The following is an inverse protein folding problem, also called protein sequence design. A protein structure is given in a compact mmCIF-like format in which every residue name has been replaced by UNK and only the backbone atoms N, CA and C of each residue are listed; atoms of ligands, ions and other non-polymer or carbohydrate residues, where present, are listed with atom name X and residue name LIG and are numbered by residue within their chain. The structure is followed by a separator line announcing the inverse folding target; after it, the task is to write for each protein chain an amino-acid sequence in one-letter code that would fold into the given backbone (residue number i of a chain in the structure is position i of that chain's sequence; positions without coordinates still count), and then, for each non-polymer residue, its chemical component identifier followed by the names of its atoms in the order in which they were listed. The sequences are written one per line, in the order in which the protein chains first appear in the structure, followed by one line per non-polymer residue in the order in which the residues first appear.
data_IF_732602825382
#
_entry.id   IF_732602825382
#
_cell.length_a   1.000
_cell.length_b   1.000
_cell.length_c   1.000
_cell.angle_alpha   90.00
_cell.angle_beta   90.00
_cell.angle_gamma   90.00
#
_symmetry.space_group_name_H-M   'P 1'
#
loop_
_entity.id
_entity.type
_entity.pdbx_description
1 polymer ?
#
# COMPACT_ATOMS: atom_id res chain seq x y z
N UNK A 1 19.79 -4.08 -15.92
CA UNK A 1 18.26 -4.85 -16.08
C UNK A 1 18.07 -6.13 -16.55
N UNK A 2 17.38 -7.38 -16.28
CA UNK A 2 17.21 -8.05 -17.14
C UNK A 2 16.30 -8.55 -18.11
N UNK A 3 16.40 -7.11 -18.79
CA UNK A 3 14.88 -7.58 -19.59
C UNK A 3 14.74 -7.61 -21.26
N UNK A 4 16.25 -7.40 -21.47
CA UNK A 4 16.88 -8.68 -23.04
C UNK A 4 16.62 -10.09 -22.69
N UNK A 5 16.63 -10.55 -21.34
CA UNK A 5 16.77 -11.71 -21.69
C UNK A 5 14.99 -12.47 -20.61
N UNK A 6 14.15 -11.33 -20.72
CA UNK A 6 12.68 -11.56 -20.52
C UNK A 6 12.65 -11.87 -19.09
N UNK A 7 13.66 -12.00 -17.61
CA UNK A 7 13.53 -11.96 -16.86
C UNK A 7 13.37 -10.89 -15.79
N UNK A 8 13.24 -9.65 -16.16
CA UNK A 8 12.74 -8.98 -15.54
C UNK A 8 11.63 -8.78 -14.60
N UNK A 9 11.58 -8.74 -13.27
CA UNK A 9 10.49 -8.74 -12.34
C UNK A 9 9.84 -10.28 -12.33
N UNK A 10 10.41 -11.50 -13.44
CA UNK A 10 10.22 -13.06 -13.24
C UNK A 10 10.53 -13.74 -12.21
N UNK A 11 10.82 -13.43 -11.38
CA UNK A 11 11.08 -14.12 -10.41
C UNK A 11 10.30 -15.29 -9.24
N UNK A 12 10.91 -16.49 -10.11
CA UNK A 12 9.81 -17.32 -9.36
C UNK A 12 9.46 -17.40 -7.88
N UNK A 13 10.36 -17.80 -6.22
CA UNK A 13 10.33 -17.32 -5.35
C UNK A 13 9.20 -16.00 -4.84
N UNK A 14 9.92 -14.85 -5.27
CA UNK A 14 9.50 -13.63 -4.88
C UNK A 14 7.92 -13.64 -5.68
N UNK A 15 8.09 -13.65 -6.77
CA UNK A 15 6.48 -13.80 -7.55
C UNK A 15 5.50 -14.56 -7.45
N UNK A 16 6.01 -15.53 -6.81
CA UNK A 16 4.77 -16.68 -6.52
C UNK A 16 4.79 -16.81 -4.99
N UNK A 17 5.39 -16.28 -4.06
CA UNK A 17 4.81 -16.24 -2.60
C UNK A 17 4.38 -15.00 -2.52
N UNK A 18 4.58 -13.44 -3.20
CA UNK A 18 3.49 -12.49 -3.00
C UNK A 18 2.58 -12.78 -3.41
N UNK A 19 2.45 -12.79 -4.42
CA UNK A 19 0.63 -13.47 -5.39
C UNK A 19 0.34 -14.38 -4.39
N UNK A 20 0.45 -15.40 -4.35
CA UNK A 20 -0.07 -16.59 -3.30
C UNK A 20 -0.86 -16.07 -1.87
N UNK A 21 0.70 -14.97 -1.42
CA UNK A 21 0.07 -14.10 -0.13
C UNK A 21 -1.38 -13.15 -0.40
N UNK A 22 -1.19 -12.79 -1.66
CA UNK A 22 -2.26 -11.73 -1.79
C UNK A 22 -3.91 -12.80 -2.25
N UNK A 23 -3.19 -14.25 -3.14
CA UNK A 23 -4.49 -14.32 -3.46
C UNK A 23 -5.14 -15.25 -2.22
N UNK A 24 -4.25 -15.38 -0.76
CA UNK A 24 -4.96 -16.33 0.13
C UNK A 24 -5.64 -14.87 1.31
N UNK A 25 -5.01 -13.68 1.65
CA UNK A 25 -5.48 -12.50 2.17
C UNK A 25 -6.69 -12.08 1.55
N UNK A 26 -6.33 -11.85 0.39
CA UNK A 26 -7.99 -11.36 0.03
C UNK A 26 -9.40 -12.15 0.23
N UNK A 27 -8.89 -14.05 0.35
CA UNK A 27 -10.05 -14.99 0.73
C UNK A 27 -10.00 -14.39 2.42
N UNK A 28 -8.98 -14.22 3.65
CA UNK A 28 -9.04 -13.71 4.50
C UNK A 28 -9.37 -12.56 4.89
N UNK A 29 -9.50 -11.26 4.38
CA UNK A 29 -10.37 -10.25 3.98
C UNK A 29 -9.21 -9.40 4.66
N UNK A 30 -7.99 -9.63 4.27
CA UNK A 30 -6.46 -8.68 4.97
C UNK A 30 -6.21 -7.63 3.37
N UNK A 31 -5.76 -6.65 3.65
CA UNK A 31 -5.03 -5.52 2.86
C UNK A 31 -3.64 -6.29 2.39
N UNK A 32 -3.54 -5.53 1.09
CA UNK A 32 -2.12 -6.02 0.55
C UNK A 32 -0.92 -5.65 1.42
N UNK A 33 -0.94 -4.82 2.29
CA UNK A 33 0.41 -4.77 2.98
C UNK A 33 0.35 -5.87 4.04
N UNK A 34 -0.98 -6.14 4.93
CA UNK A 34 -1.06 -6.95 5.83
C UNK A 34 -1.14 -8.15 5.36
N UNK A 35 -1.57 -8.88 4.29
CA UNK A 35 -1.16 -10.13 3.58
C UNK A 35 0.26 -10.36 3.74
N UNK A 36 1.11 -9.23 2.89
CA UNK A 36 2.20 -9.95 2.65
C UNK A 36 3.40 -9.62 4.26
N UNK A 37 2.56 -8.80 5.42
CA UNK A 37 3.54 -8.40 6.27
C UNK A 37 3.08 -9.99 7.52
N UNK A 38 1.83 -10.38 7.25
CA UNK A 38 1.34 -11.71 7.71
C UNK A 38 1.87 -12.75 7.76
N UNK A 39 1.73 -13.19 5.93
CA UNK A 39 3.02 -14.01 5.66
C UNK A 39 4.56 -14.09 6.59
N UNK A 40 4.94 -12.77 6.27
CA UNK A 40 6.52 -12.70 6.56
C UNK A 40 6.51 -13.00 8.12
N UNK A 41 5.83 -12.59 9.25
CA UNK A 41 5.83 -12.55 10.18
C UNK A 41 5.65 -14.34 10.64
N UNK A 42 4.91 -14.81 10.33
CA UNK A 42 4.40 -15.74 10.47
C UNK A 42 4.29 -17.08 9.71
N UNK A 43 6.01 -16.64 8.92
CA UNK A 43 6.75 -17.24 8.12
C UNK A 43 5.84 -18.61 6.99
N UNK A 44 4.93 -18.41 6.84
CA UNK A 44 3.76 -19.16 5.75
C UNK A 44 2.65 -18.62 5.71
N UNK A 45 1.96 -19.83 4.87
CA UNK A 45 0.34 -19.64 4.75
C UNK A 45 -0.13 -20.39 5.21
N UNK A 46 -1.36 -20.73 5.73
CA UNK A 46 -2.39 -21.48 5.49
C UNK A 46 -3.53 -21.60 4.32
N UNK A 47 -3.06 -22.34 3.71
CA UNK A 47 -3.54 -22.99 2.70
C UNK A 47 -5.33 -23.74 2.88
N UNK A 48 -6.29 -23.75 2.23
CA UNK A 48 -7.50 -24.20 2.62
C UNK A 48 -7.90 -25.03 1.52
N UNK A 49 -8.23 -26.47 1.61
CA UNK A 49 -8.89 -27.45 0.89
C UNK A 49 -9.66 -27.08 -0.04
N UNK A 50 -9.99 -27.65 -1.40
CA UNK A 50 -10.48 -26.87 -2.74
C UNK A 50 -12.29 -27.42 -1.94
N UNK A 51 -12.28 -28.48 -1.20
CA UNK A 51 -13.29 -29.05 -0.51
C UNK A 51 -13.82 -28.02 0.53
N UNK A 52 -13.35 -27.29 1.34
CA UNK A 52 -13.39 -26.33 1.94
C UNK A 52 -13.77 -25.17 1.71
N UNK A 53 -13.25 -24.88 0.19
CA UNK A 53 -13.38 -23.37 -0.06
C UNK A 53 -14.67 -23.47 -0.99
N UNK A 54 -15.08 -24.90 -1.88
CA UNK A 54 -16.48 -24.92 -2.27
C UNK A 54 -17.64 -24.99 -1.14
N UNK A 55 -17.15 -25.31 -0.21
CA UNK A 55 -18.50 -25.17 0.82
C UNK A 55 -18.29 -23.80 1.24
N UNK A 56 -17.60 -23.04 1.21
CA UNK A 56 -17.29 -21.52 1.91
C UNK A 56 -18.30 -21.08 0.75
N UNK A 57 -18.25 -21.40 -0.37
CA UNK A 57 -18.70 -20.43 -1.67
C UNK A 57 -19.96 -20.52 -1.82
N UNK A 58 -20.63 -21.83 -1.36
CA UNK A 58 -22.09 -22.55 -1.48
C UNK A 58 -22.54 -21.60 -0.04
N UNK A 59 -22.21 -21.70 1.08
CA UNK A 59 -22.53 -21.18 2.19
C UNK A 59 -22.75 -19.23 2.51
N UNK A 60 -21.78 -19.17 1.86
CA UNK A 60 -21.53 -17.50 1.67
C UNK A 60 -22.26 -16.90 0.55
N UNK A 61 -22.58 -17.58 0.00
CA UNK A 61 -23.35 -16.65 -1.24
C UNK A 61 -24.69 -16.11 -1.21
N UNK A 62 -25.03 -16.83 -0.52
CA UNK A 62 -26.50 -15.41 -0.25
C UNK A 62 -26.37 -14.58 0.97
N UNK A 63 -25.47 -14.37 2.02
CA UNK A 63 -24.98 -13.43 2.87
C UNK A 63 -23.67 -12.68 2.76
N UNK A 64 -22.66 -13.12 2.30
CA UNK A 64 -21.30 -12.45 1.10
C UNK A 64 -21.50 -12.67 0.19
N UNK A 65 -21.95 -12.84 -0.58
CA UNK A 65 -21.44 -13.14 -2.39
C UNK A 65 -20.10 -12.32 -2.20
N UNK A 66 -19.49 -11.30 -1.61
CA UNK A 66 -18.19 -10.82 -1.79
C UNK A 66 -16.88 -12.25 -1.12
N UNK A 67 -17.43 -12.36 0.41
CA UNK A 67 -16.84 -14.06 0.72
C UNK A 67 -16.83 -14.99 0.02
N UNK A 68 -18.06 -15.65 -0.56
CA UNK A 68 -18.33 -16.24 -2.07
C UNK A 68 -17.38 -16.18 -3.00
N UNK A 69 -17.24 -15.05 -4.07
CA UNK A 69 -16.46 -14.42 -4.86
C UNK A 69 -15.05 -14.71 -4.58
N UNK A 70 -14.56 -13.99 -3.46
CA UNK A 70 -12.65 -14.57 -2.57
C UNK A 70 -12.71 -15.96 -2.67
N UNK A 71 -13.63 -16.92 -1.88
CA UNK A 71 -13.30 -18.32 -2.03
C UNK A 71 -13.30 -19.03 -3.45
N UNK A 72 -14.33 -18.27 -4.15
CA UNK A 72 -14.03 -19.18 -5.66
C UNK A 72 -12.89 -18.55 -6.31
N UNK A 73 -12.22 -17.54 -6.50
CA UNK A 73 -11.16 -16.68 -6.62
C UNK A 73 -9.69 -17.77 -6.24
N UNK A 74 -9.53 -17.84 -4.69
CA UNK A 74 -8.72 -19.01 -4.43
C UNK A 74 -8.71 -20.37 -4.92
N UNK A 75 -10.25 -20.88 -4.63
CA UNK A 75 -10.37 -22.18 -5.54
C UNK A 75 -9.65 -22.17 -7.20
N UNK A 76 -9.90 -21.08 -7.82
CA UNK A 76 -9.03 -21.39 -9.17
C UNK A 76 -7.66 -21.43 -8.94
N UNK A 77 -7.14 -20.53 -7.85
CA UNK A 77 -5.87 -20.55 -8.07
C UNK A 77 -5.03 -22.27 -7.40
N UNK A 78 -5.34 -22.41 -6.67
CA UNK A 78 -5.24 -23.79 -5.71
C UNK A 78 -5.43 -25.00 -7.09
N UNK A 79 -6.65 -25.26 -7.48
CA UNK A 79 -6.62 -25.94 -8.62
C UNK A 79 -5.79 -25.72 -10.18
N UNK A 80 -5.76 -24.90 -10.13
CA UNK A 80 -4.88 -24.10 -11.60
C UNK A 80 -2.91 -24.80 -11.31
N UNK A 81 -2.80 -24.29 -9.92
CA UNK A 81 -1.50 -24.51 -9.36
C UNK A 81 -1.06 -25.63 -8.24
N UNK A 82 -2.26 -26.23 -8.57
CA UNK A 82 -2.37 -27.88 -8.00
C UNK A 82 -1.19 -27.29 -6.37
N UNK A 83 -2.17 -26.91 -5.27
CA UNK A 83 -1.38 -26.40 -4.25
C UNK A 83 -2.04 -26.96 -3.18
N UNK A 84 -0.96 -27.96 -2.43
CA UNK A 84 -1.62 -29.16 -1.32
C UNK A 84 -2.31 -27.86 -0.15
N UNK A 85 -3.19 -28.36 0.10
CA UNK A 85 -3.75 -27.71 1.42
C UNK A 85 -3.08 -27.92 2.75
N UNK A 86 -2.96 -27.14 3.80
CA UNK A 86 -2.57 -27.37 5.09
C UNK A 86 -1.54 -26.18 4.86
N UNK A 87 -0.58 -26.48 5.89
CA UNK A 87 0.83 -24.55 6.43
C UNK A 87 1.78 -25.06 5.09
N UNK A 88 1.39 -24.09 4.12
CA UNK A 88 2.90 -23.85 3.41
C UNK A 88 3.57 -22.85 4.24
N UNK A 89 4.95 -23.70 4.65
CA UNK A 89 6.58 -23.03 5.45
C UNK A 89 6.99 -21.94 4.22
N UNK A 90 6.80 -20.97 4.61
CA UNK A 90 7.65 -19.98 3.86
C UNK A 90 8.82 -19.02 4.66
N UNK A 91 10.21 -19.29 5.43
CA UNK A 91 10.71 -19.25 5.91
C UNK A 91 11.33 -18.06 5.78
N UNK A 92 11.61 -16.97 6.55
CA UNK A 92 11.83 -15.41 6.54
C UNK A 92 13.08 -14.92 7.49
N UNK A 93 14.15 -15.82 7.60
CA UNK A 93 14.93 -15.67 8.25
C UNK A 93 15.30 -13.98 9.09
N UNK A 94 15.36 -13.44 8.17
CA UNK A 94 15.67 -11.77 8.32
C UNK A 94 14.14 -11.23 9.30
N UNK A 95 13.18 -11.61 8.63
CA UNK A 95 12.07 -10.77 9.24
C UNK A 95 12.10 -9.62 10.68
N UNK A 96 12.51 -9.29 11.73
CA UNK A 96 13.18 -8.77 12.26
C UNK A 96 13.22 -7.38 11.98
N UNK A 97 13.96 -7.54 10.59
CA UNK A 97 14.48 -6.45 9.56
C UNK A 97 13.22 -5.94 9.01
N UNK A 98 12.23 -6.34 8.55
CA UNK A 98 11.28 -6.24 7.41
C UNK A 98 10.02 -5.37 8.48
N UNK A 99 9.72 -3.70 7.67
CA UNK A 99 8.91 -2.89 8.34
C UNK A 99 7.17 -3.98 8.23
N UNK A 100 7.11 -4.42 7.40
CA UNK A 100 5.73 -4.97 7.14
C UNK A 100 5.13 -6.16 7.66
N UNK A 101 6.47 -6.92 8.64
CA UNK A 101 6.09 -7.81 9.80
C UNK A 101 6.24 -6.96 10.86
N UNK A 102 6.88 -5.89 10.96
CA UNK A 102 7.12 -5.51 12.50
C UNK A 102 5.57 -4.75 12.38
N UNK A 103 5.02 -4.27 11.28
CA UNK A 103 3.77 -3.57 11.27
C UNK A 103 2.62 -4.30 11.76
N UNK A 104 2.88 -5.96 11.10
CA UNK A 104 1.75 -6.73 11.79
C UNK A 104 1.85 -7.33 12.86
N UNK A 105 3.21 -7.79 13.60
CA UNK A 105 3.54 -8.10 14.57
C UNK A 105 2.49 -7.06 15.27
N UNK A 106 2.85 -5.51 15.39
CA UNK A 106 2.59 -4.14 16.56
C UNK A 106 1.50 -3.77 16.37
N UNK A 107 0.18 -4.60 15.38
CA UNK A 107 -1.09 -3.83 14.79
C UNK A 107 -1.01 -2.60 14.58
N UNK A 108 0.07 -2.19 13.73
CA UNK A 108 0.05 -0.54 13.16
C UNK A 108 -0.14 -0.82 11.60
N UNK A 109 -0.92 -0.12 11.19
CA UNK A 109 -1.51 -0.46 9.66
C UNK A 109 -0.39 -0.36 8.98
N UNK A 110 -0.22 -0.94 7.59
CA UNK A 110 0.50 -0.93 6.59
C UNK A 110 0.31 -1.23 5.89
N UNK A 111 -0.05 -0.19 4.80
CA UNK A 111 -0.79 -0.42 3.73
C UNK A 111 0.13 -0.09 2.16
N UNK A 112 -0.17 -0.85 1.10
CA UNK A 112 0.68 -1.12 0.01
C UNK A 112 -0.56 -1.00 -1.50
N UNK A 113 0.11 0.19 -2.06
CA UNK A 113 -0.99 0.30 -3.09
C UNK A 113 -0.26 0.11 -4.61
N UNK A 114 -0.95 -1.07 -5.64
CA UNK A 114 -0.75 -1.76 -6.71
C UNK A 114 -0.55 -0.51 -7.75
N UNK A 115 0.42 -0.79 -8.44
CA UNK A 115 0.41 -0.04 -9.62
C UNK A 115 1.07 -1.50 -11.01
N UNK A 116 -0.37 -1.71 -11.50
CA UNK A 116 0.14 -2.65 -12.58
C UNK A 116 0.88 -1.77 -13.52
N UNK A 117 1.73 -2.28 -14.28
CA UNK A 117 2.65 -1.76 -14.68
C UNK A 117 4.02 -0.93 -14.47
N UNK A 118 4.23 -0.78 -12.79
CA UNK A 118 5.39 -0.24 -12.60
C UNK A 118 5.87 -1.75 -11.24
N UNK A 119 5.04 -2.91 -10.94
CA UNK A 119 5.63 -3.47 -9.95
C UNK A 119 5.59 -4.38 -10.52
N UNK A 120 6.80 -5.43 -10.47
CA UNK A 120 7.38 -6.04 -11.07
C UNK A 120 6.81 -7.71 -11.22
N UNK A 121 5.99 -7.65 -9.64
CA UNK A 121 5.39 -9.24 -9.38
C UNK A 121 4.30 -9.53 -10.64
N UNK A 122 3.33 -8.77 -10.97
CA UNK A 122 2.41 -8.96 -11.64
C UNK A 122 2.45 -9.38 -12.96
N UNK A 123 3.37 -9.84 -13.40
CA UNK A 123 3.87 -10.52 -14.52
C UNK A 123 4.05 -11.97 -14.34
N UNK A 124 3.85 -12.54 -13.02
CA UNK A 124 4.35 -13.77 -12.74
C UNK A 124 2.71 -14.53 -12.84
N UNK A 125 2.87 -15.82 -13.24
CA UNK A 125 1.28 -16.58 -13.50
C UNK A 125 0.38 -16.65 -12.09
N UNK A 126 0.76 -16.34 -11.12
CA UNK A 126 -0.09 -16.25 -9.81
C UNK A 126 -0.55 -15.51 -9.72
N UNK A 127 0.03 -14.41 -9.99
CA UNK A 127 -0.71 -12.64 -10.43
C UNK A 127 -2.49 -13.44 -10.83
N UNK A 128 -3.54 -12.48 -9.38
CA UNK A 128 -5.11 -12.64 -10.00
C UNK A 128 -5.47 -11.14 -9.34
N UNK A 129 -6.33 -10.76 -11.12
CA UNK A 129 -6.55 -9.23 -10.49
C UNK A 129 -7.32 -9.31 -9.87
N UNK A 130 -8.55 -9.79 -9.34
CA UNK A 130 -9.58 -10.25 -8.26
C UNK A 130 -8.71 -9.73 -6.78
N UNK A 131 -8.01 -10.71 -6.93
CA UNK A 131 -7.36 -10.94 -5.40
C UNK A 131 -6.13 -9.26 -5.19
N UNK A 132 -5.52 -8.77 -6.29
CA UNK A 132 -4.78 -7.77 -6.27
C UNK A 132 -6.13 -6.62 -5.92
N UNK A 133 -6.91 -6.74 -6.45
CA UNK A 133 -8.03 -5.37 -6.60
C UNK A 133 -8.91 -5.17 -5.49
N UNK A 134 -8.96 -6.32 -4.32
CA UNK A 134 -9.89 -6.51 -3.15
C UNK A 134 -8.90 -6.36 -2.18
N UNK A 135 -6.95 -6.57 -1.91
CA UNK A 135 -6.69 -6.22 -1.06
C UNK A 135 -6.23 -4.38 -1.07
N UNK A 136 -6.02 -3.96 -2.49
CA UNK A 136 -5.68 -2.54 -2.58
C UNK A 136 -6.67 -1.95 -2.53
N UNK A 137 -7.98 -2.23 -2.43
CA UNK A 137 -8.91 -1.55 -1.78
C UNK A 137 -9.28 -1.35 -0.81
N UNK A 138 -8.81 -2.50 -0.18
CA UNK A 138 -9.07 -2.54 1.75
C UNK A 138 -7.76 -1.66 2.03
N UNK A 139 -6.51 -1.70 1.11
CA UNK A 139 -5.66 -0.67 2.27
C UNK A 139 -5.76 0.51 1.90
N UNK A 140 -6.43 0.83 0.82
CA UNK A 140 -6.62 1.99 -0.15
C UNK A 140 -7.53 2.30 1.41
N UNK A 141 -8.81 1.90 1.68
CA UNK A 141 -10.07 2.38 2.41
C UNK A 141 -9.03 2.76 3.99
N UNK A 142 -8.43 2.07 4.67
CA UNK A 142 -7.75 1.62 6.09
C UNK A 142 -6.57 3.04 5.93
N UNK A 143 -5.44 3.46 4.79
CA UNK A 143 -5.31 4.28 4.72
C UNK A 143 -5.79 5.41 4.64
N UNK A 144 -7.12 5.80 3.54
CA UNK A 144 -8.47 6.95 3.77
C UNK A 144 -8.36 7.06 5.24
N UNK A 145 -9.47 5.81 6.07
CA UNK A 145 -9.74 6.35 7.25
C UNK A 145 -8.63 6.53 8.35
N UNK A 146 -7.17 6.39 8.48
CA UNK A 146 -6.25 7.07 8.76
C UNK A 146 -5.73 8.34 8.72
N UNK A 147 -6.06 8.96 7.38
CA UNK A 147 -6.55 10.48 6.82
C UNK A 147 -7.40 11.13 7.55
N UNK A 148 -8.10 10.38 7.68
CA UNK A 148 -9.59 10.89 8.44
C UNK A 148 -9.13 11.69 9.68
N UNK A 149 -7.92 11.25 10.69
CA UNK A 149 -7.39 11.36 11.55
C UNK A 149 -6.44 12.45 11.64
N UNK A 150 -6.20 12.97 10.50
CA UNK A 150 -4.88 13.73 9.95
C UNK A 150 -5.65 15.63 10.54
N UNK A 151 -6.28 15.79 11.16
CA UNK A 151 -6.39 16.77 11.58
C UNK A 151 -5.67 17.15 12.71
N UNK A 152 -4.38 18.40 12.55
CA UNK A 152 -3.60 18.70 13.60
C UNK A 152 -2.30 17.32 13.40
N UNK A 153 -2.28 16.91 12.64
CA UNK A 153 -1.63 15.60 12.34
C UNK A 153 -0.54 15.79 10.99
N UNK A 154 0.75 15.11 11.06
CA UNK A 154 1.52 15.09 9.93
C UNK A 154 1.54 13.86 9.30
N UNK A 155 1.53 14.05 7.84
CA UNK A 155 2.36 13.51 6.83
C UNK A 155 3.49 13.32 6.21
N UNK A 156 3.91 12.59 6.34
CA UNK A 156 5.56 12.57 5.15
C UNK A 156 5.15 11.53 3.78
N UNK A 157 5.90 12.59 3.02
CA UNK A 157 5.92 11.77 1.50
C UNK A 157 7.26 11.63 0.85
N UNK A 158 8.10 10.64 1.15
CA UNK A 158 9.66 10.42 1.34
C UNK A 158 9.48 9.80 -0.21
N UNK A 159 10.65 10.52 -0.78
CA UNK A 159 11.33 9.98 -1.99
C UNK A 159 9.75 9.44 -3.04
N UNK A 160 8.96 9.99 -3.08
CA UNK A 160 7.69 9.35 -3.86
C UNK A 160 6.94 10.41 -4.84
N UNK A 161 7.03 10.63 -5.98
CA UNK A 161 6.82 11.54 -6.70
C UNK A 161 5.52 11.12 -7.73
N UNK A 162 4.48 9.90 -7.11
CA UNK A 162 3.93 9.67 -8.40
C UNK A 162 2.52 9.23 -7.06
N UNK A 163 2.86 7.50 -6.36
CA UNK A 163 2.06 7.15 -5.32
C UNK A 163 1.56 7.60 -4.18
N UNK A 164 2.07 8.62 -3.62
CA UNK A 164 2.18 9.30 -2.21
C UNK A 164 1.33 10.36 -2.13
N UNK A 165 1.35 11.37 -3.82
CA UNK A 165 0.37 12.64 -3.55
C UNK A 165 -0.76 12.14 -4.42
N UNK A 166 -0.77 10.77 -5.32
CA UNK A 166 -2.14 10.25 -6.09
C UNK A 166 -3.05 9.21 -5.04
N UNK A 167 -2.55 9.11 -3.86
CA UNK A 167 -3.17 8.16 -2.93
C UNK A 167 -3.98 9.21 -1.72
N UNK A 168 -2.80 10.01 -1.24
CA UNK A 168 -3.41 10.95 -0.69
C UNK A 168 -4.15 11.88 -0.66
N UNK A 169 -4.10 12.37 -2.10
CA UNK A 169 -5.32 13.03 -2.39
C UNK A 169 -6.56 12.85 -2.49
N UNK A 170 -6.77 11.50 -3.09
CA UNK A 170 -8.28 10.93 -3.00
C UNK A 170 -8.49 10.88 -1.42
N UNK A 171 -7.76 10.17 -0.69
CA UNK A 171 -7.61 9.81 1.14
C UNK A 171 -8.65 11.21 1.56
N UNK A 172 -8.06 11.79 1.52
CA UNK A 172 -8.28 13.90 2.14
C UNK A 172 -9.35 14.11 1.23
N UNK A 173 -9.81 13.82 0.28
CA UNK A 173 -11.40 14.21 -0.75
C UNK A 173 -12.18 13.50 0.08
N UNK A 174 -12.09 12.24 0.12
CA UNK A 174 -13.45 11.14 1.09
C UNK A 174 -13.54 11.44 2.04
N UNK A 175 -11.98 12.06 3.15
CA UNK A 175 -11.97 11.89 4.71
C UNK A 175 -12.75 13.45 4.80
N UNK A 176 -12.34 14.70 4.35
CA UNK A 176 -12.73 16.23 4.15
C UNK A 176 -14.28 15.74 3.62
N UNK A 177 -14.58 15.61 2.79
CA UNK A 177 -16.47 14.69 2.73
C UNK A 177 -17.20 14.62 3.48
N UNK A 178 -16.70 13.69 4.81
CA UNK A 178 -17.35 13.37 5.45
C UNK A 178 -17.10 14.32 6.50
N UNK A 179 -16.06 15.41 7.10
CA UNK A 179 -16.05 16.21 7.94
C UNK A 179 -17.25 17.02 7.54
N UNK A 180 -16.82 17.58 6.38
CA UNK A 180 -18.37 18.87 5.61
C UNK A 180 -19.79 18.03 6.21
N UNK A 181 -19.71 17.12 5.86
CA UNK A 181 -21.32 16.43 6.84
C UNK A 181 -21.48 17.07 8.23
N UNK A 182 -20.67 16.29 8.68
CA UNK A 182 -20.35 16.76 10.22
C UNK A 182 -20.35 17.94 10.51
N UNK A 183 -20.30 19.02 9.99
CA UNK A 183 -19.71 20.63 9.88
C UNK A 183 -18.43 20.66 10.47
N UNK A 184 -17.58 19.86 9.93
CA UNK A 184 -15.93 20.21 10.61
C UNK A 184 -15.09 20.10 9.14
N UNK A 185 -14.09 20.46 9.53
CA UNK A 185 -12.81 20.43 7.97
C UNK A 185 -12.24 20.17 8.21
N UNK A 186 -10.86 19.39 7.58
CA UNK A 186 -9.82 19.05 7.81
C UNK A 186 -8.84 20.31 7.43
N UNK A 187 -8.17 21.10 8.65
CA UNK A 187 -7.35 22.19 7.79
C UNK A 187 -5.91 22.15 8.25
N UNK A 188 -5.67 21.56 9.54
CA UNK A 188 -4.35 21.73 10.41
C UNK A 188 -3.42 20.55 10.52
N UNK A 189 -3.22 20.10 9.36
CA UNK A 189 -2.28 19.13 8.97
C UNK A 189 -0.94 19.60 8.70
N UNK A 190 0.28 18.96 8.75
CA UNK A 190 1.71 19.50 8.40
C UNK A 190 2.00 18.49 7.26
N UNK A 191 2.50 18.85 6.21
CA UNK A 191 2.70 17.95 4.68
C UNK A 191 4.67 18.04 4.63
N UNK A 192 5.30 17.19 4.39
CA UNK A 192 6.57 17.42 4.33
C UNK A 192 6.92 16.68 3.11
N UNK A 193 7.36 16.82 2.06
CA UNK A 193 7.81 16.47 1.20
C UNK A 193 9.10 16.32 0.84
N UNK A 194 10.00 15.23 1.08
CA UNK A 194 11.27 14.97 0.98
C UNK A 194 11.12 14.17 -0.36
N UNK A 195 12.55 14.72 -0.93
CA UNK A 195 13.15 14.06 -2.36
C UNK A 195 14.93 14.60 -2.75
N UNK A 196 15.32 13.72 -3.11
CA UNK A 196 16.22 14.21 -4.05
C UNK A 196 16.83 15.53 -4.63
N UNK A 197 15.17 15.51 -5.72
CA UNK A 197 15.58 16.41 -6.86
C UNK A 197 15.73 17.88 -5.89
N UNK A 198 16.66 19.17 -6.66
CA UNK A 198 16.50 20.18 -6.02
C UNK A 198 15.25 20.85 -6.67
N UNK A 199 14.53 21.86 -5.72
CA UNK A 199 13.74 22.53 -6.06
C UNK A 199 14.15 23.97 -6.06
N UNK A 200 14.02 24.57 -7.33
CA UNK A 200 14.55 25.97 -7.75
C UNK A 200 13.02 27.14 -7.06
N UNK A 201 11.91 26.08 -6.39
CA UNK A 201 10.60 27.29 -6.08
C UNK A 201 10.74 26.96 -4.97
N UNK A 202 10.42 28.02 -4.10
CA UNK A 202 9.62 28.17 -2.40
C UNK A 202 8.50 28.24 -2.17
N UNK A 203 7.91 26.63 -2.49
CA UNK A 203 6.74 26.11 -2.18
C UNK A 203 6.02 26.52 -1.13
N UNK A 204 6.73 26.55 0.03
CA UNK A 204 6.63 27.28 1.34
C UNK A 204 5.85 28.56 1.58
N UNK A 205 6.40 29.70 0.65
CA UNK A 205 5.98 30.87 0.67
C UNK A 205 5.44 31.63 -0.38
N UNK A 206 5.90 30.78 -2.16
CA UNK A 206 5.76 31.30 -3.17
C UNK A 206 4.26 30.47 -3.37
N UNK A 207 3.72 29.34 -2.62
CA UNK A 207 2.60 28.49 -3.17
C UNK A 207 3.08 27.80 -5.12
N UNK A 208 1.63 27.79 -5.70
CA UNK A 208 1.76 26.74 -6.81
C UNK A 208 2.37 27.92 -7.59
N UNK A 209 3.67 27.38 -8.69
CA UNK A 209 4.11 27.89 -9.56
C UNK A 209 3.04 28.77 -10.97
N UNK A 210 3.58 29.61 -11.73
CA UNK A 210 2.93 29.74 -12.77
C UNK A 210 3.14 29.04 -14.01
N UNK A 211 2.15 28.73 -14.94
CA UNK A 211 2.52 27.20 -15.83
C UNK A 211 3.80 27.67 -16.74
N UNK A 212 4.20 28.80 -16.93
CA UNK A 212 5.24 28.96 -17.73
C UNK A 212 6.77 28.50 -17.41
N UNK A 213 6.92 28.17 -15.60
CA UNK A 213 7.37 28.07 -15.11
C UNK A 213 8.13 26.40 -15.23
N UNK A 214 9.09 26.01 -14.95
CA UNK A 214 9.20 24.10 -15.20
C UNK A 214 8.68 23.76 -13.79
N UNK A 215 9.07 24.55 -12.61
CA UNK A 215 8.31 23.80 -11.20
C UNK A 215 6.80 23.20 -11.38
N UNK A 216 5.91 24.48 -12.29
CA UNK A 216 4.67 23.70 -12.41
C UNK A 216 4.24 21.98 -12.70
N UNK A 217 5.61 21.80 -13.16
CA UNK A 217 5.66 21.14 -14.10
C UNK A 217 6.04 19.28 -12.88
N UNK A 218 6.69 19.89 -11.78
CA UNK A 218 6.74 19.09 -10.22
C UNK A 218 5.46 18.53 -9.95
N UNK A 219 4.84 17.27 -10.31
CA UNK A 219 3.36 17.37 -10.30
C UNK A 219 2.78 17.17 -8.60
N UNK A 220 4.23 16.42 -8.14
CA UNK A 220 3.64 15.78 -6.50
C UNK A 220 3.50 17.29 -5.83
N UNK A 221 4.51 18.25 -5.63
CA UNK A 221 4.44 19.19 -5.05
C UNK A 221 3.05 19.89 -5.73
N UNK A 222 2.85 20.47 -6.66
CA UNK A 222 1.48 20.83 -6.93
C UNK A 222 0.67 20.19 -6.55
N UNK A 223 0.22 18.81 -6.33
CA UNK A 223 -0.89 18.22 -6.11
C UNK A 223 -0.42 18.73 -4.34
N UNK A 224 0.33 18.17 -3.89
CA UNK A 224 0.02 18.86 -2.05
C UNK A 224 0.28 20.05 -1.81
N UNK A 225 0.37 20.89 -3.03
CA UNK A 225 0.16 22.29 -2.41
C UNK A 225 -1.34 22.72 -2.31
N UNK A 226 -2.11 22.05 -2.96
CA UNK A 226 -3.38 21.89 -3.08
C UNK A 226 -4.49 21.11 -2.05
N UNK A 227 -3.89 20.95 -0.77
CA UNK A 227 -4.45 19.93 -0.47
C UNK A 227 -4.85 20.69 1.05
N UNK A 228 -4.39 22.19 1.28
CA UNK A 228 -4.88 22.66 2.66
C UNK A 228 -3.32 22.13 3.48
N UNK A 229 -3.71 22.63 4.38
CA UNK A 229 -2.87 22.51 5.30
C UNK A 229 -1.36 23.64 5.43
N UNK A 230 -0.27 22.90 6.20
CA UNK A 230 1.49 23.37 5.81
C UNK A 230 2.09 22.63 4.86
N UNK A 231 2.33 22.78 4.01
CA UNK A 231 3.41 22.12 3.14
C UNK A 231 4.99 22.70 3.12
N UNK A 232 5.60 21.71 3.75
CA UNK A 232 7.31 21.91 3.33
C UNK A 232 7.82 20.56 1.88
N UNK A 233 8.58 21.72 1.49
CA UNK A 233 9.54 21.13 0.55
C UNK A 233 10.67 20.51 1.32
N UNK A 234 11.56 19.60 1.37
CA UNK A 234 12.92 19.66 1.78
C UNK A 234 13.72 18.98 0.78
N UNK A 235 14.65 19.53 -0.06
CA UNK A 235 15.60 18.66 -1.19
C UNK A 235 16.66 17.98 -0.08
N UNK A 236 16.38 16.50 0.24
CA UNK A 236 17.18 15.48 0.92
C UNK A 236 17.77 14.11 0.82
N UNK A 237 18.34 13.24 1.07
CA UNK A 237 18.68 12.29 1.03
C UNK A 237 17.67 11.37 2.00
N UNK A 238 17.22 10.43 1.59
CA UNK A 238 15.90 9.82 2.23
C UNK A 238 16.19 9.45 3.24
N UNK A 239 17.54 8.85 3.36
CA UNK A 239 18.44 7.63 4.30
C UNK A 239 18.70 9.14 5.48
N UNK A 240 19.54 9.93 4.97
CA UNK A 240 19.64 11.03 5.95
C UNK A 240 18.28 11.60 7.00
N UNK A 241 17.34 11.63 5.94
CA UNK A 241 16.06 11.92 6.38
C UNK A 241 15.55 11.31 7.93
N UNK A 242 15.24 9.99 7.27
CA UNK A 242 14.65 9.27 8.24
C UNK A 242 15.78 8.70 9.53
N UNK A 243 17.42 8.63 9.19
CA UNK A 243 17.91 8.12 10.42
C UNK A 243 17.96 9.82 11.08
N UNK A 244 17.86 11.51 10.94
CA UNK A 244 17.71 12.11 11.87
C UNK A 244 16.80 12.24 12.69
N UNK A 245 15.18 12.37 11.87
CA UNK A 245 13.76 11.62 12.50
C UNK A 245 13.98 11.07 13.53
N UNK A 246 14.32 9.84 12.97
CA UNK A 246 14.78 8.47 14.26
C UNK A 246 15.81 9.07 15.55
N UNK A 247 16.61 10.18 15.31
CA UNK A 247 17.26 10.43 16.37
C UNK A 247 16.93 11.48 17.49
N UNK A 248 15.85 12.35 16.41
CA UNK A 248 15.38 13.69 16.87
C UNK A 248 14.11 13.69 17.85
N UNK A 249 13.51 12.24 17.19
CA UNK A 249 12.11 11.71 18.30
C UNK A 249 12.80 11.39 19.31
N UNK A 250 11.33 11.54 20.90
CA UNK A 250 11.98 11.33 21.88
C UNK A 250 12.10 9.42 21.51
N UNK A 251 12.74 8.68 22.47
CA UNK A 251 12.37 7.24 22.37
C UNK A 251 11.47 7.38 23.51
N UNK A 252 10.24 6.88 22.90
CA UNK A 252 8.91 6.86 23.66
C UNK A 252 8.94 5.62 24.53
#
# INVERSE_FOLDING_TARGET
TMVNEGRFGNWQDTGFNINLALNVGAYEGKGYGESVGSMIETEGLDIPSAGELETVIKDSLADDPQKSAAAADLLYIVRAFNIAPGRLEIPHPWKQYSIQAGAFRLGVPFTSHPMIGHDIIYNHPMNHGAAIGRTALRDFLTYANNVNNLDGGVYLSIGSAVMSPMIFEKSLAMSQNIHIQEGKHIDNHFIVVGDLAESQWDWKNSGEPPMDNPAYYLRYCKTFSRMGGTMNYVSVDNRDFLLTLNQSLPTI
#
